data_IF_485395701555
#
_entry.id   IF_485395701555
#
_cell.length_a   1.000
_cell.length_b   1.000
_cell.length_c   1.000
_cell.angle_alpha   90.00
_cell.angle_beta   90.00
_cell.angle_gamma   90.00
#
_symmetry.space_group_name_H-M   'P 1'
#
loop_
_entity.id
_entity.type
_entity.pdbx_description
1 polymer ?
#
# COMPACT_ATOMS: atom_id res chain seq x y z
N UNK A 1 -9.10 28.41 44.04
CA UNK A 1 -8.76 27.68 42.86
C UNK A 1 -7.79 26.44 43.14
N UNK A 2 -8.32 25.32 42.80
CA UNK A 2 -7.50 24.49 43.05
C UNK A 2 -6.80 24.00 41.87
N UNK A 3 -5.22 23.77 42.44
CA UNK A 3 -4.00 23.98 40.84
C UNK A 3 -4.33 22.91 40.34
N UNK A 4 -4.32 22.73 39.03
CA UNK A 4 -4.40 21.53 38.06
C UNK A 4 -3.26 20.54 38.29
N UNK A 5 -3.86 19.49 38.63
CA UNK A 5 -2.75 17.67 39.36
C UNK A 5 -2.02 18.19 37.41
N UNK A 6 -1.12 18.15 37.43
CA UNK A 6 -0.25 17.80 35.89
C UNK A 6 0.22 16.31 36.69
N UNK A 7 -0.54 15.60 35.54
CA UNK A 7 -0.57 14.35 35.27
C UNK A 7 0.57 13.36 34.94
N UNK A 8 1.81 14.06 36.03
CA UNK A 8 3.07 13.03 35.75
C UNK A 8 2.82 11.72 34.97
N UNK A 9 2.41 11.24 33.96
CA UNK A 9 2.66 9.71 33.57
C UNK A 9 3.73 8.82 34.30
N UNK A 10 3.53 7.96 34.95
CA UNK A 10 4.40 6.95 35.23
C UNK A 10 6.10 6.90 34.48
N UNK A 11 7.24 6.69 34.91
CA UNK A 11 8.34 6.01 34.05
C UNK A 11 8.28 4.67 33.07
N UNK A 12 7.13 3.71 33.93
CA UNK A 12 6.63 2.31 33.72
C UNK A 12 5.77 2.83 32.45
N UNK A 13 4.63 3.45 32.86
CA UNK A 13 3.80 4.02 31.07
C UNK A 13 4.58 4.32 30.49
N UNK A 14 5.34 5.12 30.08
CA UNK A 14 6.41 5.79 29.22
C UNK A 14 7.65 4.95 28.63
N UNK A 15 7.86 4.23 29.49
CA UNK A 15 8.52 2.90 28.94
C UNK A 15 7.49 1.91 28.14
N UNK A 16 6.52 1.93 28.81
CA UNK A 16 5.81 0.73 27.56
C UNK A 16 5.40 1.17 26.45
N UNK A 17 4.61 2.42 26.62
CA UNK A 17 4.27 3.28 25.50
C UNK A 17 4.97 3.70 24.03
N UNK A 18 6.40 3.41 24.68
CA UNK A 18 8.04 3.36 23.87
C UNK A 18 8.07 2.27 23.18
N UNK A 19 7.93 0.97 23.66
CA UNK A 19 7.80 -0.52 23.35
C UNK A 19 6.43 -0.99 22.58
N UNK A 20 5.53 0.02 22.98
CA UNK A 20 4.13 -0.54 21.69
C UNK A 20 4.52 0.49 20.46
N UNK A 21 4.75 1.31 20.71
CA UNK A 21 5.26 2.58 19.56
C UNK A 21 6.34 1.81 18.54
N UNK A 22 7.26 1.33 18.82
CA UNK A 22 8.52 0.98 17.87
C UNK A 22 8.03 -0.73 17.51
N UNK A 23 7.24 -1.59 18.39
CA UNK A 23 6.84 -2.43 17.47
C UNK A 23 5.74 -2.24 16.36
N UNK A 24 4.78 -1.17 16.99
CA UNK A 24 3.82 -0.73 15.89
C UNK A 24 4.83 -0.93 14.51
N UNK A 25 5.53 0.65 14.57
CA UNK A 25 6.29 0.99 13.52
C UNK A 25 7.00 -0.31 12.54
N UNK A 26 7.84 -1.21 13.46
CA UNK A 26 7.97 -2.62 12.88
C UNK A 26 7.08 -3.47 11.92
N UNK A 27 6.10 -3.49 12.30
CA UNK A 27 5.45 -4.66 11.66
C UNK A 27 4.82 -3.68 10.53
N UNK A 28 4.24 -2.50 10.68
CA UNK A 28 3.91 -1.49 9.38
C UNK A 28 4.97 -1.26 7.93
N UNK A 29 6.49 -1.16 8.68
CA UNK A 29 7.74 -1.39 8.05
C UNK A 29 7.50 -2.67 7.10
N UNK A 30 7.33 -3.78 7.70
CA UNK A 30 7.00 -5.04 7.53
C UNK A 30 5.97 -5.01 6.39
N UNK A 31 5.03 -4.67 6.82
CA UNK A 31 3.23 -4.46 6.16
C UNK A 31 4.03 -3.54 4.58
N UNK A 32 3.97 -2.93 4.92
CA UNK A 32 4.55 -1.77 3.82
C UNK A 32 5.87 -2.26 2.57
N UNK A 33 6.70 -3.20 3.11
CA UNK A 33 7.92 -3.81 2.32
C UNK A 33 7.37 -4.92 1.78
N UNK A 34 6.07 -5.99 2.14
CA UNK A 34 5.66 -7.07 1.49
C UNK A 34 4.69 -6.38 0.48
N UNK A 35 3.83 -5.09 0.70
CA UNK A 35 2.86 -4.98 -0.09
C UNK A 35 3.44 -3.88 -1.30
N UNK A 36 4.89 -3.58 -1.21
CA UNK A 36 5.42 -3.15 -1.92
C UNK A 36 6.14 -4.36 -3.07
N UNK A 37 6.89 -5.39 -2.38
CA UNK A 37 6.92 -6.66 -2.82
C UNK A 37 5.46 -7.25 -4.06
N UNK A 38 4.69 -7.09 -3.41
CA UNK A 38 3.27 -7.74 -4.17
C UNK A 38 2.96 -6.49 -5.77
N UNK A 39 2.94 -4.84 -5.60
CA UNK A 39 3.00 -4.40 -6.14
C UNK A 39 3.67 -4.18 -7.36
N UNK A 40 5.09 -5.08 -7.43
CA UNK A 40 6.04 -4.79 -8.12
C UNK A 40 5.63 -6.21 -8.81
N UNK A 41 5.50 -7.08 -8.17
CA UNK A 41 5.48 -8.97 -9.34
C UNK A 41 4.05 -8.25 -9.89
N UNK A 42 3.00 -7.69 -9.46
CA UNK A 42 1.72 -7.29 -10.55
C UNK A 42 2.43 -6.37 -11.36
N UNK A 43 3.16 -5.70 -10.94
CA UNK A 43 3.38 -4.30 -11.92
C UNK A 43 4.42 -5.50 -13.16
N UNK A 44 5.30 -6.09 -12.89
CA UNK A 44 5.59 -6.74 -13.71
C UNK A 44 4.96 -7.83 -14.82
N UNK A 45 4.08 -8.45 -13.99
CA UNK A 45 2.53 -9.31 -14.83
C UNK A 45 2.18 -8.54 -15.31
N UNK A 46 1.54 -7.08 -15.07
CA UNK A 46 1.16 -6.52 -16.03
C UNK A 46 1.73 -6.42 -17.67
N UNK A 47 3.60 -5.93 -17.28
CA UNK A 47 4.12 -5.70 -18.27
C UNK A 47 4.35 -6.87 -19.41
N UNK A 48 4.39 -7.65 -18.90
CA UNK A 48 5.03 -8.91 -19.54
C UNK A 48 3.70 -10.06 -19.83
N UNK A 49 2.44 -9.65 -19.28
CA UNK A 49 1.42 -10.67 -20.10
C UNK A 49 0.54 -10.12 -20.82
N UNK A 50 -0.10 -8.68 -20.86
CA UNK A 50 -0.65 -7.22 -21.34
C UNK A 50 -0.04 -6.95 -21.51
N UNK A 51 1.27 -6.66 -22.00
CA UNK A 51 2.09 -5.69 -23.05
C UNK A 51 1.65 -3.74 -22.08
N UNK A 52 1.48 -3.68 -20.95
CA UNK A 52 1.55 -2.61 -20.18
C UNK A 52 2.58 -1.73 -20.69
N UNK A 53 2.36 -0.85 -20.75
CA UNK A 53 3.80 -0.19 -21.12
C UNK A 53 4.19 0.98 -19.58
N UNK A 54 3.46 1.37 -19.41
CA UNK A 54 3.68 2.17 -17.65
C UNK A 54 2.75 1.48 -16.50
N UNK A 55 3.39 1.75 -15.26
CA UNK A 55 2.43 0.72 -14.15
C UNK A 55 3.07 1.89 -13.11
N UNK A 56 2.16 2.89 -12.20
CA UNK A 56 2.58 3.74 -11.85
C UNK A 56 1.54 3.45 -10.21
N UNK A 57 2.61 3.14 -9.45
CA UNK A 57 2.12 3.26 -7.79
C UNK A 57 1.39 4.34 -7.40
N UNK A 58 0.07 4.06 -6.81
CA UNK A 58 -0.22 5.48 -6.32
C UNK A 58 -0.83 5.43 -4.74
N UNK A 59 -1.84 6.18 -4.37
CA UNK A 59 -2.72 5.36 -3.27
C UNK A 59 -1.64 5.71 -1.84
N UNK A 60 -2.34 4.95 -0.84
CA UNK A 60 -1.36 5.10 0.34
C UNK A 60 -0.21 4.35 0.56
N UNK A 61 0.03 3.28 -0.23
CA UNK A 61 1.45 2.88 -0.38
C UNK A 61 2.52 3.43 -0.95
N UNK A 62 2.39 4.82 -2.03
CA UNK A 62 3.30 5.74 -2.82
C UNK A 62 3.62 6.57 -1.67
N UNK A 63 2.18 7.30 -1.08
CA UNK A 63 2.63 8.26 -0.26
C UNK A 63 2.96 8.36 1.59
N UNK A 64 3.29 7.09 2.24
CA UNK A 64 3.55 6.73 3.30
C UNK A 64 1.83 7.06 4.24
N UNK A 65 1.04 6.18 3.41
CA UNK A 65 -0.35 5.89 4.74
C UNK A 65 -0.57 4.65 4.68
N UNK A 66 0.26 3.51 3.96
CA UNK A 66 -0.56 2.37 3.85
C UNK A 66 -0.50 1.45 5.58
N UNK A 67 -1.74 0.93 5.53
CA UNK A 67 -1.87 0.44 6.93
C UNK A 67 -2.43 -1.19 7.01
N UNK A 68 -2.95 -1.77 7.37
CA UNK A 68 -3.55 -3.09 7.74
C UNK A 68 -5.30 -2.28 7.25
N UNK A 69 -5.75 -3.72 6.19
CA UNK A 69 -6.65 -3.13 5.21
C UNK A 69 -6.49 -2.68 3.74
N UNK A 70 -5.22 -1.88 4.18
CA UNK A 70 -4.99 -0.95 3.09
C UNK A 70 -4.86 -1.82 1.60
N UNK A 71 -5.46 -1.48 0.46
CA UNK A 71 -5.10 -1.91 -0.75
C UNK A 71 -4.14 -1.61 -1.48
N UNK A 72 -3.71 -1.99 -2.96
CA UNK A 72 -2.57 -1.59 -3.64
C UNK A 72 -3.10 -1.10 -4.49
N UNK A 73 -2.83 0.41 -4.46
CA UNK A 73 -3.57 0.62 -5.96
C UNK A 73 -2.33 1.01 -7.49
N UNK A 74 -3.02 0.82 -8.46
CA UNK A 74 -1.75 0.68 -9.38
C UNK A 74 -3.02 1.25 -10.66
N UNK A 75 -1.74 2.80 -11.48
CA UNK A 75 -2.49 3.07 -12.59
C UNK A 75 -1.57 2.16 -13.73
N UNK A 76 -2.38 1.47 -14.44
CA UNK A 76 -1.45 0.81 -15.63
C UNK A 76 -1.66 1.68 -17.14
N UNK A 77 -0.42 1.79 -18.10
CA UNK A 77 -1.04 2.92 -19.33
C UNK A 77 -1.07 1.49 -20.63
N UNK A 78 -1.74 1.79 -21.29
CA UNK A 78 -2.10 1.05 -23.00
C UNK A 78 -2.29 -0.47 -22.33
N UNK A 79 -2.84 -1.25 -21.35
CA UNK A 79 -3.17 -2.07 -21.37
C UNK A 79 -4.38 -2.83 -22.28
N UNK A 80 -3.96 -3.91 -22.66
CA UNK A 80 -4.77 -4.21 -23.97
C UNK A 80 -4.97 -5.94 -23.70
N UNK A 81 -6.77 -6.24 -23.62
CA UNK A 81 -7.16 -7.76 -22.89
C UNK A 81 -8.19 -7.52 -22.45
N UNK A 82 -8.32 -9.29 -21.85
CA UNK A 82 -9.58 -9.48 -20.95
C UNK A 82 -9.28 -8.82 -19.51
N UNK A 83 -10.14 -7.59 -19.06
CA UNK A 83 -9.74 -7.29 -17.54
C UNK A 83 -9.92 -8.32 -17.07
N UNK A 84 -11.23 -8.92 -16.52
CA UNK A 84 -11.78 -9.57 -15.49
C UNK A 84 -10.66 -11.13 -15.27
N UNK A 85 -9.67 -11.51 -16.54
CA UNK A 85 -8.90 -12.60 -16.74
C UNK A 85 -7.77 -11.92 -16.06
N UNK A 86 -7.08 -11.12 -16.41
CA UNK A 86 -5.84 -10.05 -15.44
C UNK A 86 -6.17 -9.85 -14.22
N UNK A 87 -7.39 -8.96 -13.84
CA UNK A 87 -7.65 -9.01 -12.38
C UNK A 87 -7.48 -9.93 -11.80
N UNK A 88 -8.36 -11.14 -12.13
CA UNK A 88 -8.34 -12.57 -11.04
C UNK A 88 -6.55 -13.01 -11.34
N UNK A 89 -5.52 -12.64 -12.13
CA UNK A 89 -4.31 -13.00 -12.10
C UNK A 89 -3.29 -12.05 -11.01
N UNK A 90 -3.99 -10.91 -11.17
CA UNK A 90 -3.30 -9.61 -10.08
C UNK A 90 -3.95 -10.09 -8.77
N UNK A 91 -4.83 -10.17 -8.07
CA UNK A 91 -5.29 -10.31 -6.68
C UNK A 91 -4.81 -12.19 -6.53
N UNK A 92 -4.42 -12.92 -7.37
CA UNK A 92 -4.07 -14.16 -6.99
C UNK A 92 -2.67 -13.82 -6.57
N UNK A 93 -1.96 -12.89 -7.47
CA UNK A 93 -0.03 -12.56 -6.91
C UNK A 93 -0.60 -11.24 -5.76
N UNK A 94 -0.96 -10.39 -5.52
CA UNK A 94 -1.21 -9.28 -4.51
C UNK A 94 -1.65 -9.86 -3.25
N UNK A 95 -2.43 -11.09 -3.33
CA UNK A 95 -2.90 -11.74 -1.88
C UNK A 95 -1.61 -11.71 -1.02
N UNK A 96 -1.56 -11.77 0.04
CA UNK A 96 -2.85 -11.41 1.30
C UNK A 96 -3.16 -9.59 1.07
N UNK A 97 -2.65 -9.28 -0.09
CA UNK A 97 -3.29 -8.08 -0.05
C UNK A 97 -4.54 -7.44 -1.30
N UNK A 98 -5.64 -6.54 -1.14
CA UNK A 98 -6.59 -6.34 -1.96
C UNK A 98 -5.98 -5.61 -3.24
N UNK A 99 -6.01 -5.57 -4.59
CA UNK A 99 -5.25 -4.67 -5.85
C UNK A 99 -6.66 -3.88 -6.51
N UNK A 100 -6.04 -3.10 -6.45
CA UNK A 100 -6.81 -1.90 -7.57
C UNK A 100 -6.01 -1.57 -8.06
N UNK A 101 -6.83 -1.71 -10.19
CA UNK A 101 -6.37 -1.67 -10.91
C UNK A 101 -7.24 -0.48 -11.93
N UNK A 102 -6.31 0.71 -12.02
CA UNK A 102 -7.17 1.68 -13.26
C UNK A 102 -6.39 1.66 -14.29
N UNK A 103 -7.09 1.65 -15.10
CA UNK A 103 -6.80 1.31 -16.69
C UNK A 103 -6.99 3.11 -17.35
N UNK A 104 -5.39 3.87 -18.31
CA UNK A 104 -5.04 4.70 -19.08
C UNK A 104 -5.19 4.64 -20.93
N UNK A 105 -5.75 4.83 -21.63
CA UNK A 105 -5.63 4.25 -22.88
C UNK A 105 -5.13 5.58 -23.84
N UNK A 106 -4.48 7.03 -23.06
CA UNK A 106 -4.66 8.24 -23.54
C UNK A 106 -5.84 8.43 -24.31
N UNK A 107 -6.15 10.07 -24.49
CA UNK A 107 -5.38 10.90 -24.52
C UNK A 107 -5.47 12.08 -23.81
N UNK A 108 -4.39 12.60 -23.20
CA UNK A 108 -4.96 14.26 -22.36
C UNK A 108 -4.10 14.97 -24.05
N UNK A 109 -4.13 15.90 -24.30
CA UNK A 109 -3.99 16.88 -24.97
C UNK A 109 -4.31 18.17 -24.17
N UNK A 110 -2.85 18.44 -23.75
CA UNK A 110 -2.56 19.76 -23.30
C UNK A 110 -2.42 20.58 -23.82
#
# INVERSE_FOLDING_TARGET
MPEGERCELSDEFLKMRRLVLRERARRERVLVENARIKAEDVAKMLKEDYGVREVYLYGSLAWGGFAEGSDIDLLAVGFQGSYWEMFVKAERIAHPFEVSIVFYAGVVAV
#
